data_IF_323139529974
#
_entry.id   IF_323139529974
#
_cell.length_a   1.000
_cell.length_b   1.000
_cell.length_c   1.000
_cell.angle_alpha   90.00
_cell.angle_beta   90.00
_cell.angle_gamma   90.00
#
_symmetry.space_group_name_H-M   'P 1'
#
loop_
_entity.id
_entity.type
_entity.pdbx_description
1 polymer ?
#
# COMPACT_ATOMS: atom_id res chain seq x y z
N UNK A 1 8.87 14.87 -30.27
CA UNK A 1 8.05 14.28 -29.12
C UNK A 1 8.45 13.28 -28.33
N UNK A 2 8.71 13.38 -27.30
CA UNK A 2 9.29 12.16 -26.39
C UNK A 2 8.08 12.70 -25.06
N UNK A 3 7.33 11.65 -25.51
CA UNK A 3 6.75 11.39 -24.36
C UNK A 3 6.72 10.91 -22.95
N UNK A 4 7.46 11.80 -22.14
CA UNK A 4 7.65 12.16 -21.17
C UNK A 4 7.17 10.35 -20.18
N UNK A 5 7.57 9.37 -19.76
CA UNK A 5 7.20 8.18 -19.33
C UNK A 5 6.74 8.84 -17.77
N UNK A 6 5.82 9.50 -17.75
CA UNK A 6 5.42 10.53 -16.57
C UNK A 6 5.30 9.27 -15.07
N UNK A 7 6.08 9.64 -14.22
CA UNK A 7 6.23 8.45 -13.26
C UNK A 7 4.98 8.36 -12.74
N UNK A 8 4.17 7.89 -12.49
CA UNK A 8 2.51 8.04 -12.07
C UNK A 8 2.07 8.97 -10.94
N UNK A 9 3.21 8.69 -10.19
CA UNK A 9 2.88 9.71 -8.80
C UNK A 9 4.57 10.74 -8.74
N UNK A 10 4.69 11.52 -8.97
CA UNK A 10 5.99 12.53 -8.24
C UNK A 10 5.90 12.54 -6.92
N UNK A 11 7.02 11.73 -6.25
CA UNK A 11 6.88 12.37 -5.11
C UNK A 11 7.30 13.71 -4.37
N UNK A 12 7.85 14.48 -5.09
CA UNK A 12 7.38 15.54 -4.53
C UNK A 12 7.14 16.85 -5.46
N UNK A 13 6.47 17.74 -5.73
CA UNK A 13 5.85 18.72 -6.07
C UNK A 13 6.23 20.22 -5.76
N UNK A 14 6.91 20.50 -6.66
CA UNK A 14 7.06 22.38 -6.19
C UNK A 14 6.14 23.15 -6.86
N UNK A 15 5.68 23.70 -5.71
CA UNK A 15 4.97 24.68 -5.74
C UNK A 15 5.01 26.26 -5.77
N UNK A 16 4.65 27.70 -6.18
CA UNK A 16 3.60 27.64 -7.50
C UNK A 16 4.17 26.92 -8.82
N UNK A 17 3.59 26.16 -9.80
CA UNK A 17 4.13 25.80 -10.90
C UNK A 17 4.36 26.52 -11.83
N UNK A 18 3.02 27.98 -11.90
CA UNK A 18 3.16 28.69 -12.97
C UNK A 18 2.86 30.21 -12.10
N UNK A 19 4.67 30.73 -12.79
CA UNK A 19 5.11 31.71 -12.08
C UNK A 19 4.40 33.11 -12.46
N UNK A 20 4.08 33.33 -13.74
CA UNK A 20 3.69 34.54 -14.30
C UNK A 20 2.34 34.24 -14.35
N UNK A 21 1.39 33.37 -14.73
CA UNK A 21 -0.04 33.07 -14.84
C UNK A 21 -0.65 34.17 -13.46
N UNK A 22 -0.84 34.91 -13.34
CA UNK A 22 -1.51 35.93 -12.47
C UNK A 22 -2.88 36.60 -12.73
N UNK A 23 -3.95 35.96 -11.94
CA UNK A 23 -5.08 37.47 -12.75
C UNK A 23 -4.82 38.63 -11.98
N UNK A 24 -4.92 40.08 -13.07
CA UNK A 24 -4.83 41.26 -13.06
C UNK A 24 -5.96 41.83 -12.94
N UNK A 25 -6.38 42.56 -11.25
CA UNK A 25 -7.51 43.16 -11.56
C UNK A 25 -7.52 44.52 -12.08
N UNK A 26 -8.95 44.66 -12.13
CA UNK A 26 -9.33 45.83 -12.95
C UNK A 26 -8.78 47.38 -12.40
N UNK A 27 -8.28 47.69 -13.14
CA UNK A 27 -7.85 49.09 -12.14
C UNK A 27 -6.91 49.59 -11.98
N UNK A 28 -6.10 49.01 -12.83
CA UNK A 28 -4.11 48.97 -12.18
C UNK A 28 -3.64 49.77 -13.39
N UNK A 29 -2.77 51.08 -13.32
CA UNK A 29 -2.33 51.38 -14.61
C UNK A 29 -1.51 50.76 -15.34
N UNK A 30 -0.23 50.14 -14.48
CA UNK A 30 0.39 49.48 -14.82
C UNK A 30 0.41 47.91 -14.91
N UNK A 31 0.02 47.18 -15.58
CA UNK A 31 -0.51 45.87 -15.29
C UNK A 31 1.00 45.11 -15.43
N UNK A 32 1.58 45.28 -16.67
CA UNK A 32 2.95 44.73 -16.81
C UNK A 32 3.90 44.67 -15.31
N UNK A 33 3.82 45.33 -14.82
CA UNK A 33 4.96 45.98 -13.46
C UNK A 33 3.70 45.26 -12.30
N UNK A 34 2.61 44.91 -12.05
CA UNK A 34 1.96 44.27 -11.60
C UNK A 34 2.33 42.83 -11.63
N UNK A 35 2.57 41.96 -12.83
CA UNK A 35 2.51 40.78 -13.76
C UNK A 35 4.20 40.71 -13.12
N UNK A 36 4.54 41.47 -13.53
CA UNK A 36 6.43 41.20 -12.77
C UNK A 36 6.75 40.66 -11.32
N UNK A 37 6.29 42.21 -10.43
CA UNK A 37 6.14 42.06 -8.87
C UNK A 37 5.30 40.58 -8.61
N UNK A 38 4.22 40.36 -9.63
CA UNK A 38 3.72 38.67 -8.72
C UNK A 38 5.02 37.25 -9.49
N UNK A 39 5.14 37.82 -10.26
CA UNK A 39 5.89 36.63 -10.58
C UNK A 39 7.48 36.23 -9.99
N UNK A 40 7.67 37.51 -9.33
CA UNK A 40 9.07 37.61 -7.97
C UNK A 40 8.52 37.08 -6.92
N UNK A 41 7.25 37.41 -6.16
CA UNK A 41 6.71 36.81 -5.49
C UNK A 41 6.57 34.96 -5.71
N UNK A 42 6.29 35.16 -6.79
CA UNK A 42 5.56 33.52 -7.12
C UNK A 42 7.37 32.77 -7.13
N UNK A 43 7.88 33.55 -7.77
CA UNK A 43 9.63 32.48 -7.81
C UNK A 43 9.95 32.31 -6.23
N UNK A 44 10.00 33.36 -5.34
CA UNK A 44 10.54 33.24 -3.91
C UNK A 44 9.81 32.34 -2.81
N UNK A 45 8.45 32.22 -3.61
CA UNK A 45 7.44 30.92 -3.13
C UNK A 45 7.76 29.60 -3.53
N UNK A 46 8.49 29.70 -4.71
CA UNK A 46 8.83 28.80 -5.39
C UNK A 46 10.19 27.92 -4.81
N UNK A 47 10.92 28.80 -4.40
CA UNK A 47 12.27 28.98 -4.10
C UNK A 47 12.22 28.03 -2.89
N UNK A 48 11.50 28.61 -1.98
CA UNK A 48 10.80 28.19 -0.26
C UNK A 48 10.06 26.81 -0.76
N UNK A 49 9.31 26.55 -1.57
CA UNK A 49 8.96 25.08 -1.56
C UNK A 49 10.55 24.18 -2.17
N UNK A 50 11.23 24.68 -2.71
CA UNK A 50 12.19 23.87 -2.87
C UNK A 50 13.17 23.98 -1.60
N UNK A 51 13.27 24.68 -0.89
CA UNK A 51 13.93 24.70 0.27
C UNK A 51 13.08 23.38 1.49
N UNK A 52 11.96 23.72 1.43
CA UNK A 52 11.42 22.89 2.15
C UNK A 52 11.37 21.27 1.72
N UNK A 53 11.39 21.06 0.21
CA UNK A 53 11.60 19.56 -0.64
C UNK A 53 13.24 19.05 -0.30
N UNK A 54 14.21 19.98 0.13
CA UNK A 54 15.63 19.95 0.30
C UNK A 54 15.36 19.30 1.74
N UNK A 55 14.72 20.01 2.74
CA UNK A 55 15.35 19.59 4.15
C UNK A 55 14.22 18.30 4.31
N UNK A 56 13.14 18.26 3.78
CA UNK A 56 12.03 16.71 3.96
C UNK A 56 13.52 15.25 3.36
N UNK A 57 13.82 15.57 2.04
CA UNK A 57 14.66 14.87 1.66
C UNK A 57 15.95 14.19 2.51
N UNK A 58 16.60 15.41 3.28
CA UNK A 58 17.50 14.92 3.88
C UNK A 58 17.08 14.57 5.29
N UNK A 59 15.82 15.30 5.96
CA UNK A 59 15.28 14.23 7.11
C UNK A 59 15.25 12.85 6.81
N UNK A 60 14.43 12.25 5.56
CA UNK A 60 14.09 10.96 5.67
C UNK A 60 15.39 10.18 5.63
N UNK A 61 16.97 10.75 4.59
CA UNK A 61 18.32 10.29 4.33
C UNK A 61 18.62 10.15 5.99
N UNK A 62 18.46 11.40 6.83
CA UNK A 62 19.22 11.21 8.00
C UNK A 62 18.15 10.20 9.02
N UNK A 63 17.55 9.73 8.94
CA UNK A 63 16.69 8.84 9.37
C UNK A 63 17.00 7.47 9.00
N UNK A 64 16.92 7.11 7.70
CA UNK A 64 17.66 5.78 7.18
C UNK A 64 19.13 5.50 7.69
N UNK A 65 19.77 6.86 7.53
CA UNK A 65 21.49 6.59 7.90
C UNK A 65 21.31 6.01 9.48
N UNK A 66 20.49 6.87 10.24
CA UNK A 66 20.35 6.28 12.16
C UNK A 66 19.94 4.96 12.29
N UNK A 67 19.13 4.68 11.14
CA UNK A 67 19.15 3.35 11.19
C UNK A 67 20.23 2.10 11.24
N UNK A 68 20.91 2.36 10.32
CA UNK A 68 22.34 1.98 9.28
C UNK A 68 23.18 1.93 10.67
N UNK A 69 23.16 3.41 10.96
CA UNK A 69 24.45 3.32 12.15
C UNK A 69 23.73 2.50 13.10
N UNK A 70 22.35 1.74 14.15
CA UNK A 70 22.20 1.56 15.01
C UNK A 70 22.45 -0.23 14.48
N UNK A 71 22.24 -0.12 13.22
CA UNK A 71 22.40 -2.02 12.87
C UNK A 71 24.26 -2.18 12.50
N UNK A 72 24.52 -0.93 12.51
CA UNK A 72 26.36 -1.36 12.53
C UNK A 72 26.98 -1.31 14.12
N UNK A 73 25.98 -0.89 15.03
CA UNK A 73 26.46 -0.45 16.23
C UNK A 73 26.38 -2.10 16.92
N UNK A 74 25.15 -2.48 16.17
CA UNK A 74 24.65 -3.52 17.24
C UNK A 74 25.82 -4.86 16.30
N UNK A 75 25.96 -4.51 14.65
CA UNK A 75 27.02 -5.95 13.93
C UNK A 75 28.30 -5.76 15.14
N UNK A 76 28.62 -4.66 15.28
CA UNK A 76 30.12 -4.21 16.00
C UNK A 76 30.19 -5.00 17.31
N UNK A 77 29.02 -4.91 17.75
CA UNK A 77 29.15 -5.64 19.53
C UNK A 77 28.99 -6.68 19.16
N UNK A 78 28.28 -7.39 18.77
CA UNK A 78 28.30 -8.98 18.27
C UNK A 78 29.48 -9.45 17.98
N UNK A 79 30.58 -8.85 17.09
CA UNK A 79 32.01 -8.80 16.04
C UNK A 79 32.96 -9.06 17.70
N UNK A 80 32.93 -8.19 18.55
CA UNK A 80 33.58 -7.56 19.65
C UNK A 80 33.79 -9.16 20.03
N UNK A 81 32.13 -8.98 20.85
CA UNK A 81 31.93 -10.67 21.77
C UNK A 81 32.75 -12.01 21.44
N UNK A 82 32.17 -12.04 20.05
CA UNK A 82 32.54 -13.38 18.74
C UNK A 82 34.29 -13.22 19.15
N UNK A 83 34.76 -11.86 19.32
CA UNK A 83 35.82 -11.74 19.23
C UNK A 83 36.99 -12.22 20.55
N UNK A 84 36.10 -12.47 21.32
CA UNK A 84 36.52 -12.43 22.25
C UNK A 84 36.44 -13.87 22.77
N UNK A 85 35.25 -14.65 22.19
CA UNK A 85 35.01 -15.56 22.66
C UNK A 85 35.86 -16.90 21.97
N UNK A 86 36.33 -16.43 20.46
CA UNK A 86 37.23 -16.89 19.62
C UNK A 86 38.45 -17.01 20.46
N UNK A 87 39.22 -15.71 20.87
CA UNK A 87 40.59 -15.79 21.69
C UNK A 87 39.88 -16.89 22.86
N UNK A 88 38.84 -16.66 23.96
CA UNK A 88 39.22 -17.69 24.85
C UNK A 88 39.14 -19.24 24.69
N UNK A 89 38.67 -19.55 23.36
CA UNK A 89 38.58 -20.89 22.79
C UNK A 89 40.38 -21.78 22.56
N UNK A 90 40.17 -19.90 21.46
CA UNK A 90 41.97 -20.81 21.55
C UNK A 90 42.89 -20.90 22.27
N UNK A 91 42.72 -20.32 23.83
CA UNK A 91 43.55 -20.53 25.08
C UNK A 91 43.03 -21.75 25.78
N UNK A 92 41.86 -22.45 25.76
CA UNK A 92 41.51 -23.39 26.24
C UNK A 92 41.63 -24.57 25.42
N UNK A 93 42.73 -25.28 25.75
CA UNK A 93 42.73 -26.76 25.01
C UNK A 93 42.14 -28.05 25.45
N UNK A 94 41.05 -27.66 25.85
CA UNK A 94 40.03 -28.75 26.48
C UNK A 94 39.32 -29.31 25.11
N UNK A 95 38.82 -30.31 24.28
CA UNK A 95 38.05 -31.28 23.98
C UNK A 95 37.25 -31.24 24.83
N UNK A 96 36.26 -30.36 24.17
CA UNK A 96 34.47 -30.08 24.77
C UNK A 96 33.83 -31.25 24.46
N UNK A 97 34.13 -32.11 23.55
CA UNK A 97 33.14 -33.46 23.40
C UNK A 97 33.61 -34.42 24.56
N UNK A 98 34.94 -34.59 25.13
CA UNK A 98 35.01 -35.50 26.45
C UNK A 98 34.22 -35.19 27.69
N UNK A 99 33.48 -36.04 27.30
CA UNK A 99 32.48 -36.22 28.93
C UNK A 99 30.78 -35.60 28.50
N UNK A 100 30.18 -34.77 27.28
CA UNK A 100 28.97 -34.15 26.84
C UNK A 100 28.75 -35.51 26.09
N UNK A 101 27.07 -35.90 26.91
CA UNK A 101 26.24 -37.09 26.42
C UNK A 101 25.52 -36.15 25.34
N UNK A 102 25.61 -36.89 23.91
CA UNK A 102 25.25 -36.44 22.70
C UNK A 102 23.96 -36.17 22.93
N UNK A 103 23.97 -34.53 22.85
CA UNK A 103 23.00 -33.59 22.63
C UNK A 103 22.19 -33.80 21.31
N UNK A 104 20.97 -34.07 20.92
CA UNK A 104 20.13 -33.80 19.80
C UNK A 104 20.28 -32.15 19.95
N UNK A 105 21.05 -31.51 19.46
CA UNK A 105 21.28 -29.97 18.99
C UNK A 105 20.41 -29.31 17.79
N UNK A 106 18.96 -28.84 17.99
CA UNK A 106 17.83 -28.55 16.71
C UNK A 106 19.43 -27.63 15.96
N UNK A 107 19.17 -27.91 14.57
CA UNK A 107 19.96 -27.67 13.41
C UNK A 107 19.68 -26.10 13.29
N UNK A 108 20.72 -25.45 13.02
CA UNK A 108 20.54 -24.19 12.51
C UNK A 108 19.72 -23.84 11.78
N UNK A 109 18.98 -22.62 11.97
CA UNK A 109 18.00 -22.17 10.79
C UNK A 109 18.15 -20.61 10.64
N UNK A 110 18.35 -20.12 9.56
CA UNK A 110 18.83 -18.76 9.53
C UNK A 110 17.06 -18.40 9.20
N UNK A 111 16.94 -17.05 9.62
CA UNK A 111 15.87 -16.01 9.25
C UNK A 111 15.89 -15.42 8.23
N UNK A 112 14.58 -16.06 7.43
CA UNK A 112 14.28 -15.55 5.80
C UNK A 112 13.34 -14.60 6.22
N UNK A 113 13.04 -13.73 6.97
CA UNK A 113 11.76 -12.67 6.97
C UNK A 113 11.40 -12.06 5.03
N UNK A 114 10.05 -12.19 5.02
CA UNK A 114 9.61 -11.94 3.43
C UNK A 114 8.98 -10.67 3.87
N UNK A 115 9.04 -9.72 3.12
CA UNK A 115 8.22 -7.94 3.06
C UNK A 115 7.05 -8.56 2.23
N UNK A 116 5.68 -8.16 2.97
CA UNK A 116 4.48 -8.53 2.75
C UNK A 116 3.35 -7.16 2.93
N UNK A 117 2.94 -7.41 2.06
CA UNK A 117 1.19 -6.25 1.79
C UNK A 117 2.29 -4.34 1.89
N UNK A 118 3.34 -4.66 0.90
CA UNK A 118 4.25 -3.14 1.09
C UNK A 118 3.84 -2.16 0.09
N UNK A 119 2.27 -2.15 0.06
CA UNK A 119 0.69 -1.09 -0.59
C UNK A 119 -0.08 -0.41 0.74
N UNK A 120 0.37 -0.96 1.79
CA UNK A 120 -0.63 -0.59 3.76
C UNK A 120 -0.60 0.91 3.32
N UNK A 121 -1.60 1.29 3.99
CA UNK A 121 -1.80 2.32 4.47
C UNK A 121 -0.31 3.05 5.60
N UNK A 122 -0.37 2.74 6.41
CA UNK A 122 1.02 2.42 6.94
C UNK A 122 2.66 2.87 6.32
N UNK A 123 2.40 2.06 5.17
CA UNK A 123 3.84 2.44 4.16
C UNK A 123 3.58 3.55 3.01
N UNK A 124 2.72 4.25 3.46
CA UNK A 124 2.50 5.46 2.41
C UNK A 124 3.61 6.64 2.87
N UNK A 125 4.22 7.08 1.78
CA UNK A 125 5.26 8.21 1.73
C UNK A 125 4.67 9.46 2.25
N UNK A 126 5.47 10.22 2.68
CA UNK A 126 5.08 11.40 3.58
C UNK A 126 4.39 12.27 2.93
N UNK A 127 4.48 12.27 1.53
CA UNK A 127 4.51 13.32 0.88
C UNK A 127 2.71 13.14 0.03
N UNK A 128 2.94 11.65 -0.07
CA UNK A 128 1.49 11.34 -0.39
C UNK A 128 0.47 11.29 0.55
N UNK A 129 1.00 11.54 1.84
CA UNK A 129 0.57 11.52 2.70
C UNK A 129 -0.29 12.94 2.90
N UNK A 130 0.50 13.89 2.67
CA UNK A 130 0.22 15.27 2.65
C UNK A 130 -1.08 15.45 1.60
N UNK A 131 -0.56 14.74 0.58
CA UNK A 131 -1.45 14.90 -0.67
C UNK A 131 -3.10 14.53 -0.04
N UNK A 132 -2.79 13.14 0.74
CA UNK A 132 -4.12 12.63 0.39
C UNK A 132 -4.73 13.33 1.59
N UNK A 133 -4.20 13.99 2.92
CA UNK A 133 -4.33 14.82 3.89
C UNK A 133 -5.88 15.89 3.10
N UNK A 134 -5.01 16.43 2.44
CA UNK A 134 -5.93 17.40 1.10
C UNK A 134 -6.84 17.07 0.38
N UNK A 135 -7.04 15.77 0.06
CA UNK A 135 -8.16 15.33 -0.54
C UNK A 135 -9.43 15.84 0.36
N UNK A 136 -10.81 15.79 -0.89
CA UNK A 136 -12.00 15.35 -0.19
C UNK A 136 -12.31 14.15 0.22
N UNK A 137 -12.77 14.49 1.97
CA UNK A 137 -12.81 13.26 2.52
C UNK A 137 -13.96 12.45 2.23
N UNK A 138 -14.01 11.59 2.52
CA UNK A 138 -15.19 10.62 1.75
C UNK A 138 -16.82 11.22 2.84
N UNK A 139 -17.68 11.20 2.24
CA UNK A 139 -19.02 11.07 2.85
C UNK A 139 -19.48 10.17 4.12
N UNK A 140 -19.97 11.00 5.26
CA UNK A 140 -19.94 10.46 6.61
C UNK A 140 -20.88 9.40 6.54
N UNK A 141 -21.08 8.20 5.55
CA UNK A 141 -22.46 7.39 5.42
C UNK A 141 -22.12 6.70 6.99
N UNK A 142 -21.60 6.09 7.53
CA UNK A 142 -21.40 4.97 8.69
C UNK A 142 -22.30 5.53 9.38
N UNK A 143 -23.04 6.99 9.50
CA UNK A 143 -24.11 7.21 10.14
C UNK A 143 -25.45 6.88 9.77
N UNK A 144 -25.62 6.17 9.06
CA UNK A 144 -26.76 5.32 8.21
C UNK A 144 -26.64 3.85 8.88
N UNK A 145 -25.69 3.19 9.41
CA UNK A 145 -25.40 1.83 9.48
C UNK A 145 -26.23 1.85 10.80
N UNK A 146 -26.95 2.50 11.71
CA UNK A 146 -27.44 2.31 12.19
C UNK A 146 -29.09 2.36 12.11
N UNK A 147 -29.77 2.59 10.64
CA UNK A 147 -30.60 2.92 9.76
C UNK A 147 -30.48 1.32 9.43
N UNK A 148 -30.19 0.37 8.97
CA UNK A 148 -29.70 -0.51 8.33
C UNK A 148 -30.39 -1.75 9.15
N UNK A 149 -31.56 -2.72 8.35
CA UNK A 149 -31.21 -3.90 8.47
C UNK A 149 -30.20 -5.29 8.36
N UNK A 150 -29.62 -4.91 7.41
CA UNK A 150 -28.87 -5.94 7.11
C UNK A 150 -27.24 -6.15 7.80
N UNK A 151 -26.93 -5.17 8.85
CA UNK A 151 -26.11 -5.26 9.25
C UNK A 151 -24.47 -4.76 8.69
N UNK A 152 -24.70 -4.35 7.24
CA UNK A 152 -23.60 -4.16 6.48
C UNK A 152 -22.88 -2.53 7.05
N UNK A 153 -22.04 -2.32 6.91
CA UNK A 153 -21.18 -1.11 6.70
C UNK A 153 -21.42 0.07 5.09
N UNK A 154 -22.40 1.05 5.97
CA UNK A 154 -22.69 1.56 4.91
C UNK A 154 -21.21 1.99 3.75
N UNK A 155 -20.29 2.42 4.27
CA UNK A 155 -19.27 2.76 3.74
C UNK A 155 -18.89 1.93 3.03
N UNK A 156 -18.93 0.83 3.24
CA UNK A 156 -18.74 -0.67 1.78
C UNK A 156 -19.18 -0.51 0.54
N UNK A 157 -20.56 0.27 0.96
CA UNK A 157 -20.98 0.41 -1.07
C UNK A 157 -20.71 1.51 -1.15
N UNK A 158 -20.08 2.35 -0.45
CA UNK A 158 -19.60 3.87 -1.63
C UNK A 158 -17.97 3.45 -1.90
N UNK A 159 -17.52 2.74 -0.97
CA UNK A 159 -15.95 2.36 -0.97
C UNK A 159 -15.57 1.59 -0.44
N UNK A 160 -14.76 0.55 -0.64
CA UNK A 160 -14.81 -0.93 0.09
C UNK A 160 -12.88 -1.20 -0.43
N UNK A 161 -12.45 -1.12 0.29
CA UNK A 161 -10.73 -1.41 0.28
C UNK A 161 -10.38 -2.52 -0.13
N UNK A 162 -11.22 -3.56 0.54
CA UNK A 162 -10.81 -4.63 0.97
C UNK A 162 -11.19 -5.66 -0.51
N UNK A 163 -12.56 -5.09 -1.25
CA UNK A 163 -13.03 -5.56 -2.23
C UNK A 163 -11.91 -6.59 -3.25
N UNK A 164 -11.25 -5.82 -3.77
CA UNK A 164 -10.11 -6.60 -4.74
C UNK A 164 -9.74 -8.26 -4.04
N UNK A 165 -9.27 -8.12 -2.56
CA UNK A 165 -8.60 -8.95 -1.88
C UNK A 165 -9.72 -10.21 -2.00
N UNK A 166 -10.41 -9.92 -1.22
CA UNK A 166 -11.80 -10.82 -1.43
C UNK A 166 -12.09 -11.21 -2.38
N UNK A 167 -12.77 -10.68 -3.43
CA UNK A 167 -13.15 -11.10 -4.32
C UNK A 167 -12.01 -12.36 -5.59
N UNK A 168 -10.18 -11.58 -5.01
CA UNK A 168 -9.60 -12.82 -5.85
C UNK A 168 -9.33 -14.27 -5.08
N UNK A 169 -9.12 -13.71 -3.55
CA UNK A 169 -9.55 -15.06 -2.79
C UNK A 169 -10.15 -15.81 -2.91
N UNK A 170 -11.23 -15.19 -3.22
CA UNK A 170 -12.70 -16.84 -3.49
C UNK A 170 -12.49 -17.08 -4.69
N UNK A 171 -12.12 -16.41 -5.72
CA UNK A 171 -11.57 -17.23 -6.87
C UNK A 171 -10.37 -17.96 -6.51
N UNK A 172 -9.65 -18.05 -6.20
CA UNK A 172 -8.25 -18.68 -5.85
C UNK A 172 -8.68 -20.17 -4.98
N UNK A 173 -9.61 -19.87 -4.03
CA UNK A 173 -10.15 -21.07 -3.19
C UNK A 173 -11.23 -21.86 -4.20
N UNK A 174 -12.21 -21.21 -5.26
CA UNK A 174 -12.69 -22.06 -5.97
C UNK A 174 -12.00 -22.89 -6.91
N UNK A 175 -10.84 -22.02 -7.27
CA UNK A 175 -9.67 -22.77 -8.72
C UNK A 175 -8.82 -24.12 -8.01
N UNK A 176 -8.82 -24.34 -6.44
CA UNK A 176 -8.47 -25.00 -5.33
C UNK A 176 -9.27 -26.33 -5.14
N UNK A 177 -10.40 -25.97 -5.53
CA UNK A 177 -11.85 -27.16 -5.07
C UNK A 177 -11.93 -27.55 -6.60
N UNK A 178 -11.46 -26.75 -7.73
CA UNK A 178 -12.15 -27.19 -8.97
C UNK A 178 -11.05 -28.65 -9.45
N UNK A 179 -9.17 -27.64 -8.84
CA UNK A 179 -8.41 -28.81 -9.62
C UNK A 179 -8.17 -29.74 -8.55
N UNK A 180 -8.72 -29.95 -7.07
CA UNK A 180 -8.91 -31.28 -6.11
C UNK A 180 -9.71 -32.12 -6.28
N UNK A 181 -10.96 -31.57 -7.16
CA UNK A 181 -11.98 -32.54 -7.54
C UNK A 181 -11.70 -33.06 -8.91
N UNK A 182 -11.20 -32.47 -9.93
CA UNK A 182 -10.58 -33.06 -11.32
C UNK A 182 -9.40 -34.17 -11.04
N UNK A 183 -8.43 -34.03 -9.67
CA UNK A 183 -7.35 -34.85 -9.79
C UNK A 183 -8.37 -36.21 -8.80
N UNK A 184 -9.26 -36.02 -8.08
CA UNK A 184 -10.38 -37.65 -7.64
C UNK A 184 -11.10 -38.22 -8.63
N UNK A 185 -11.34 -37.29 -9.83
CA UNK A 185 -12.00 -37.70 -10.92
C UNK A 185 -11.00 -38.75 -11.86
N UNK A 186 -9.58 -38.68 -11.81
CA UNK A 186 -8.85 -39.10 -12.97
C UNK A 186 -7.52 -39.37 -12.10
N UNK A 187 -6.85 -40.10 -10.79
CA UNK A 187 -5.83 -40.19 -10.10
C UNK A 187 -4.70 -41.44 -10.96
N UNK A 188 -4.73 -41.88 -12.35
CA UNK A 188 -4.09 -42.22 -12.68
C UNK A 188 -2.87 -40.79 -13.54
N UNK A 189 -2.71 -40.00 -13.70
CA UNK A 189 -1.59 -39.07 -13.81
C UNK A 189 -0.68 -38.84 -12.69
N UNK A 190 0.05 -39.72 -12.28
CA UNK A 190 1.12 -39.31 -11.20
C UNK A 190 1.76 -38.61 -11.39
N UNK A 191 2.57 -37.49 -10.29
CA UNK A 191 3.50 -36.41 -10.23
C UNK A 191 4.63 -36.82 -11.40
N UNK A 192 4.81 -35.61 -12.38
CA UNK A 192 6.42 -34.96 -12.58
C UNK A 192 6.39 -33.20 -11.98
N UNK A 193 7.45 -33.59 -11.26
CA UNK A 193 7.31 -32.10 -10.33
C UNK A 193 7.03 -30.93 -10.91
N UNK A 194 6.07 -30.61 -10.05
CA UNK A 194 5.53 -29.26 -10.05
C UNK A 194 6.16 -28.14 -9.57
N UNK A 195 6.71 -27.39 -10.08
CA UNK A 195 7.31 -26.34 -9.36
C UNK A 195 6.74 -25.90 -8.22
N UNK A 196 6.85 -24.91 -7.49
CA UNK A 196 5.85 -23.50 -6.27
C UNK A 196 4.66 -23.28 -6.82
N UNK A 197 3.80 -23.20 -6.22
CA UNK A 197 2.57 -22.52 -6.71
C UNK A 197 2.77 -20.93 -7.23
N UNK A 198 3.00 -20.83 -8.86
CA UNK A 198 3.31 -19.58 -8.95
C UNK A 198 1.69 -19.60 -8.88
N UNK A 199 0.94 -18.03 -8.23
CA UNK A 199 -0.07 -17.30 -8.68
C UNK A 199 -0.26 -17.14 -9.52
N UNK A 200 -1.38 -17.65 -10.62
CA UNK A 200 -1.31 -17.43 -11.80
C UNK A 200 -1.83 -15.89 -11.87
N UNK A 201 -0.64 -14.92 -12.04
CA UNK A 201 -1.29 -13.24 -12.57
C UNK A 201 -1.91 -13.48 -13.68
N UNK A 202 -3.29 -13.23 -13.50
CA UNK A 202 -4.35 -12.54 -14.43
C UNK A 202 -4.72 -11.65 -14.84
N UNK A 203 -4.09 -10.77 -16.02
CA UNK A 203 -3.98 -9.57 -15.73
C UNK A 203 -5.12 -8.98 -16.26
N UNK A 204 -6.39 -9.95 -16.88
CA UNK A 204 -7.71 -9.02 -16.93
C UNK A 204 -9.10 -9.68 -16.33
N UNK A 205 -8.71 -10.06 -14.94
CA UNK A 205 -9.45 -10.33 -14.20
C UNK A 205 -10.80 -10.04 -14.01
N UNK A 206 -10.32 -8.89 -13.33
CA UNK A 206 -11.10 -7.44 -12.95
C UNK A 206 -12.71 -6.91 -14.39
N UNK A 207 -12.18 -7.14 -15.43
CA UNK A 207 -12.98 -6.59 -16.23
C UNK A 207 -13.62 -7.46 -16.63
N UNK A 208 -13.93 -9.01 -16.40
CA UNK A 208 -14.80 -9.60 -16.52
C UNK A 208 -16.34 -9.76 -15.47
N UNK A 209 -16.18 -8.90 -14.62
CA UNK A 209 -17.30 -8.51 -13.67
C UNK A 209 -18.57 -7.96 -14.29
N UNK A 210 -19.69 -8.34 -14.69
CA UNK A 210 -20.90 -7.11 -14.67
C UNK A 210 -21.06 -6.42 -13.87
N UNK A 211 -20.98 -4.80 -14.40
CA UNK A 211 -21.24 -3.63 -13.73
C UNK A 211 -23.00 -3.86 -12.63
N UNK A 212 -23.29 -5.06 -12.94
CA UNK A 212 -25.27 -5.15 -12.74
C UNK A 212 -25.39 -5.39 -11.04
N UNK A 213 -24.13 -4.99 -9.64
CA UNK A 213 -24.64 -5.22 -8.58
C UNK A 213 -24.78 -4.04 -7.85
N UNK A 214 -24.84 -3.09 -8.22
CA UNK A 214 -26.24 -2.30 -7.70
C UNK A 214 -27.90 -2.27 -7.44
N UNK A 215 -27.87 -3.10 -6.56
CA UNK A 215 -29.28 -2.74 -6.04
C UNK A 215 -30.04 -1.69 -6.38
N UNK A 216 -30.88 -1.82 -7.04
CA UNK A 216 -31.71 -0.31 -7.39
C UNK A 216 -33.08 -0.70 -6.01
N UNK A 217 -33.03 0.63 -5.90
CA UNK A 217 -34.12 0.83 -4.69
C UNK A 217 -35.61 0.03 -5.06
N UNK A 218 -36.29 -1.27 -4.68
CA UNK A 218 -37.69 -1.22 -4.79
C UNK A 218 -38.17 -1.34 -3.69
N UNK A 219 -38.56 -0.11 -3.41
CA UNK A 219 -40.11 0.50 -3.11
C UNK A 219 -40.82 -0.27 -2.17
N UNK A 220 -40.57 0.08 -0.63
CA UNK A 220 -41.36 -0.10 0.54
C UNK A 220 -42.47 0.82 0.80
N UNK A 221 -43.60 0.29 0.15
CA UNK A 221 -45.00 1.29 0.39
C UNK A 221 -45.72 0.47 0.10
N UNK A 222 -46.68 -0.12 0.71
CA UNK A 222 -48.01 -0.68 0.55
C UNK A 222 -49.62 -0.33 0.44
N UNK A 223 -50.10 -1.13 -0.16
CA UNK A 223 -51.35 -0.57 -0.61
C UNK A 223 -52.22 -1.64 -0.83
N UNK A 224 -52.98 -2.49 -0.08
CA UNK A 224 -54.37 -3.86 -0.49
C UNK A 224 -54.71 -2.86 -1.13
N UNK A 225 -55.83 -3.76 -2.01
CA UNK A 225 -57.02 -3.66 -2.19
C UNK A 225 -58.18 -3.19 -3.51
N UNK A 226 -58.07 -4.30 -4.73
CA UNK A 226 -59.14 -4.68 -4.49
C UNK A 226 -60.51 -3.80 -5.73
N UNK A 227 -60.93 -3.79 -6.76
CA UNK A 227 -62.60 -3.76 -7.16
C UNK A 227 -62.66 -2.83 -8.35
N UNK A 228 -62.96 -3.48 -9.60
CA UNK A 228 -63.99 -2.98 -9.99
C UNK A 228 -64.44 -1.46 -11.01
N UNK A 229 -64.21 -1.65 -12.21
CA UNK A 229 -65.55 -1.16 -13.19
C UNK A 229 -65.50 -0.29 -13.50
N UNK A 230 -65.62 0.82 -15.09
CA UNK A 230 -66.86 1.40 -15.67
C UNK A 230 -66.92 3.03 -14.88
N UNK A 231 -66.71 3.78 -15.87
CA UNK A 231 -66.98 4.51 -16.96
C UNK A 231 -65.88 5.70 -17.22
#
# INVERSE_FOLDING_TARGET
YYKYLDMPLPKHTVQPVKLSQVVVPNGIDNELEFVVNSTVCNVMRQIASVSRLANNMFEELTSDLSGLIDRTVRLQNRLSKLQEDMQMARNGDEDLTAGVHEVELPVFVSKKPTDSQVLNRNTIPPSMQSQYDQAEPAPALQQMDALRDDKKTSMKLYSDPSFFFDLWSQEMLQDHKHKRAAKKKNPKRKRKNLPPLKIPFKPNWFQKTPLGFFPTPENVGGGQKNLLTNR
#
